data_IF_301890332664
#
_entry.id   IF_301890332664
#
_cell.length_a   1.000
_cell.length_b   1.000
_cell.length_c   1.000
_cell.angle_alpha   90.00
_cell.angle_beta   90.00
_cell.angle_gamma   90.00
#
_symmetry.space_group_name_H-M   'P 1'
#
loop_
_entity.id
_entity.type
_entity.pdbx_description
1 polymer ?
#
# COMPACT_ATOMS: atom_id res chain seq x y z
N UNK A 1 -27.88 5.92 0.81
CA UNK A 1 -27.43 6.27 2.21
C UNK A 1 -26.35 6.13 2.81
N UNK A 2 -25.74 6.72 3.49
CA UNK A 2 -24.13 6.82 4.08
C UNK A 2 -24.59 5.22 4.94
N UNK A 3 -24.07 3.87 4.84
CA UNK A 3 -24.03 3.25 5.15
C UNK A 3 -23.49 3.66 7.53
N UNK A 4 -24.55 3.14 8.42
CA UNK A 4 -23.84 3.47 9.94
C UNK A 4 -22.30 3.08 9.89
N UNK A 5 -21.67 4.20 10.68
CA UNK A 5 -20.24 3.84 11.03
C UNK A 5 -19.60 3.72 9.96
N UNK A 6 -19.73 4.32 8.44
CA UNK A 6 -18.83 4.93 7.14
C UNK A 6 -18.41 6.22 7.29
N UNK A 7 -17.62 6.60 7.41
CA UNK A 7 -17.18 8.01 7.09
C UNK A 7 -16.03 8.26 5.90
N UNK A 8 -16.55 9.31 5.07
CA UNK A 8 -15.67 9.62 4.06
C UNK A 8 -15.36 11.14 3.95
N UNK A 9 -14.48 11.33 3.31
CA UNK A 9 -14.16 12.91 3.13
C UNK A 9 -12.79 12.90 2.48
N UNK A 10 -11.81 14.41 2.89
CA UNK A 10 -10.20 14.32 2.56
C UNK A 10 -10.32 15.06 3.80
N UNK A 11 -8.85 14.70 4.50
CA UNK A 11 -7.68 15.04 5.62
C UNK A 11 -7.44 16.34 4.55
N UNK A 12 -7.28 17.75 5.50
CA UNK A 12 -6.99 18.93 5.28
C UNK A 12 -7.19 19.20 3.71
N UNK A 13 -8.41 18.94 3.28
CA UNK A 13 -8.84 19.07 2.32
C UNK A 13 -8.20 18.51 0.83
N UNK A 14 -6.89 17.73 1.58
CA UNK A 14 -5.98 17.00 -0.20
C UNK A 14 -6.20 15.63 -0.07
N UNK A 15 -5.83 15.22 0.89
CA UNK A 15 -6.29 13.87 1.28
C UNK A 15 -7.72 12.34 1.70
N UNK A 16 -8.08 12.07 0.53
CA UNK A 16 -9.13 11.25 0.31
C UNK A 16 -9.02 10.01 1.28
N UNK A 17 -9.88 10.01 2.36
CA UNK A 17 -10.27 8.97 3.12
C UNK A 17 -11.41 8.31 3.80
N UNK A 18 -11.56 7.28 4.35
CA UNK A 18 -12.51 6.58 4.63
C UNK A 18 -12.01 6.14 6.10
N UNK A 19 -13.28 6.19 6.91
CA UNK A 19 -13.13 5.60 8.51
C UNK A 19 -13.88 5.02 8.49
N UNK A 20 -13.68 3.90 9.74
CA UNK A 20 -14.47 2.93 10.22
C UNK A 20 -14.87 2.30 11.46
N UNK A 21 -15.18 0.92 12.12
CA UNK A 21 -14.93 0.20 12.75
C UNK A 21 -14.47 1.10 14.39
N UNK A 22 -14.65 0.64 15.40
CA UNK A 22 -15.21 1.21 16.74
C UNK A 22 -14.60 1.22 17.78
N UNK A 23 -13.48 0.59 17.54
CA UNK A 23 -12.10 0.23 18.48
C UNK A 23 -11.51 1.10 18.78
N UNK A 24 -11.08 1.18 20.37
CA UNK A 24 -10.23 2.45 21.11
C UNK A 24 -8.96 2.84 20.61
N UNK A 25 -8.37 1.68 20.02
CA UNK A 25 -7.01 1.66 18.71
C UNK A 25 -7.24 2.09 17.39
N UNK A 26 -6.33 2.95 17.15
CA UNK A 26 -5.92 3.43 15.71
C UNK A 26 -5.78 3.05 14.72
N UNK A 27 -5.77 2.61 13.30
CA UNK A 27 -5.03 1.67 11.97
C UNK A 27 -4.88 2.72 11.07
N UNK A 28 -4.15 3.07 10.52
CA UNK A 28 -4.08 3.79 9.53
C UNK A 28 -3.58 2.78 8.42
N UNK A 29 -4.28 3.11 7.23
CA UNK A 29 -3.27 1.98 6.10
C UNK A 29 -3.58 2.63 4.83
N UNK A 30 -2.53 2.88 4.35
CA UNK A 30 -1.58 3.50 3.44
C UNK A 30 -1.71 2.65 2.28
N UNK A 31 -2.48 2.94 1.47
CA UNK A 31 -2.93 2.08 -0.16
C UNK A 31 -1.55 1.87 -0.98
N UNK A 32 -2.23 0.87 -1.46
CA UNK A 32 -1.30 0.35 -3.15
C UNK A 32 -0.91 1.09 -4.03
N UNK A 33 -0.51 1.16 -5.38
CA UNK A 33 -0.25 1.87 -6.63
C UNK A 33 -1.78 2.28 -7.29
N UNK A 34 -2.66 1.14 -7.13
CA UNK A 34 -3.85 1.46 -7.67
C UNK A 34 -5.05 2.40 -6.93
N UNK A 35 -4.69 3.09 -5.77
CA UNK A 35 -5.50 3.81 -5.25
C UNK A 35 -4.98 4.97 -6.01
N UNK A 36 -3.38 5.68 -7.05
CA UNK A 36 -3.45 6.64 -7.77
C UNK A 36 -4.60 6.84 -8.74
N UNK A 37 -5.02 5.47 -9.25
CA UNK A 37 -6.22 4.90 -10.41
C UNK A 37 -7.81 5.50 -9.88
N UNK A 38 -8.34 5.45 -8.49
CA UNK A 38 -9.38 5.06 -7.99
C UNK A 38 -8.81 5.65 -6.24
N UNK A 39 -9.05 6.50 -5.49
CA UNK A 39 -9.05 6.40 -4.17
C UNK A 39 -10.39 6.08 -3.48
N UNK A 40 -10.24 6.10 -1.91
CA UNK A 40 -10.22 4.76 -1.51
C UNK A 40 -12.15 4.90 -0.98
N UNK A 41 -12.60 6.11 -1.24
CA UNK A 41 -13.87 6.78 -1.36
C UNK A 41 -14.22 5.83 -2.50
N UNK A 42 -14.21 6.16 -3.84
CA UNK A 42 -14.85 5.26 -4.40
C UNK A 42 -14.90 3.63 -4.51
N UNK A 43 -14.01 2.84 -3.57
CA UNK A 43 -13.94 1.60 -2.90
C UNK A 43 -14.77 1.91 -1.82
N UNK A 44 -15.22 2.69 -0.63
CA UNK A 44 -15.51 2.48 0.59
C UNK A 44 -16.34 1.35 1.03
N UNK A 45 -17.22 1.05 0.41
CA UNK A 45 -18.16 -0.39 1.11
C UNK A 45 -17.54 -1.33 0.70
N UNK A 46 -16.57 -1.39 -0.37
CA UNK A 46 -15.98 -2.72 -0.18
C UNK A 46 -14.80 -2.91 0.77
N UNK A 47 -13.99 -1.83 0.42
CA UNK A 47 -12.71 -1.66 1.56
C UNK A 47 -13.29 -1.47 2.71
N UNK A 48 -14.30 -0.91 3.05
CA UNK A 48 -14.97 -1.76 4.56
C UNK A 48 -15.64 -3.19 4.81
N UNK A 49 -15.67 -3.82 3.78
CA UNK A 49 -16.05 -5.00 3.98
C UNK A 49 -14.28 -5.86 3.84
N UNK A 50 -13.37 -5.64 2.94
CA UNK A 50 -12.29 -6.19 3.18
C UNK A 50 -11.43 -6.05 4.20
N UNK A 51 -11.64 -5.02 5.42
CA UNK A 51 -10.89 -5.07 5.89
C UNK A 51 -11.56 -5.18 7.59
N UNK A 52 -12.96 -5.77 7.61
CA UNK A 52 -13.81 -5.78 8.36
C UNK A 52 -13.21 -6.40 9.69
N UNK A 53 -12.21 -7.15 9.79
CA UNK A 53 -12.13 -8.18 10.52
C UNK A 53 -11.34 -7.35 11.50
N UNK A 54 -10.86 -5.96 11.35
CA UNK A 54 -10.03 -5.29 12.09
C UNK A 54 -10.77 -4.06 13.29
N UNK A 55 -11.81 -4.26 12.62
CA UNK A 55 -12.86 -2.89 13.19
C UNK A 55 -13.55 -3.11 14.26
N UNK A 56 -13.36 -4.43 14.82
CA UNK A 56 -13.97 -4.65 16.46
C UNK A 56 -12.85 -4.17 17.61
N UNK A 57 -11.69 -3.87 17.15
CA UNK A 57 -10.64 -3.86 17.56
C UNK A 57 -9.77 -2.42 17.76
N UNK A 58 -10.16 -1.74 16.52
CA UNK A 58 -9.43 -0.82 15.68
C UNK A 58 -10.57 0.42 14.95
N UNK A 59 -10.61 1.45 15.30
CA UNK A 59 -10.69 2.68 14.31
C UNK A 59 -10.11 2.77 13.29
N UNK A 60 -10.52 1.99 12.05
CA UNK A 60 -9.56 2.02 10.67
C UNK A 60 -9.58 3.30 9.60
N UNK A 61 -8.75 3.70 9.32
CA UNK A 61 -8.40 4.71 8.38
C UNK A 61 -7.90 4.51 7.56
N UNK A 62 -8.17 4.24 5.86
CA UNK A 62 -7.59 3.87 4.55
C UNK A 62 -7.37 5.62 4.48
N UNK A 63 -6.50 5.94 3.91
CA UNK A 63 -5.65 7.51 3.98
C UNK A 63 -5.25 7.64 2.28
N UNK A 64 -5.59 7.66 1.79
CA UNK A 64 -5.23 7.78 -0.36
C UNK A 64 -4.39 9.06 0.00
N UNK A 65 -3.25 8.80 -1.17
CA UNK A 65 -2.51 10.00 -1.53
C UNK A 65 -2.64 11.05 -2.00
N UNK A 66 -2.35 12.31 -1.83
CA UNK A 66 -3.17 13.79 -2.40
C UNK A 66 -3.08 13.22 -4.59
N UNK A 67 -4.02 14.10 -4.59
CA UNK A 67 -4.31 14.34 -6.06
C UNK A 67 -3.32 15.17 -7.24
N UNK A 68 -3.40 15.09 -8.56
CA UNK A 68 -2.33 15.84 -9.05
C UNK A 68 -0.95 16.10 -8.74
N UNK A 69 -0.05 14.68 -8.48
CA UNK A 69 1.40 15.13 -8.30
C UNK A 69 2.06 15.39 -8.55
N UNK A 70 3.32 16.43 -8.74
CA UNK A 70 3.66 16.93 -9.94
C UNK A 70 4.97 15.61 -10.01
N UNK A 71 5.53 16.01 -11.41
CA UNK A 71 6.74 15.36 -11.92
C UNK A 71 7.75 15.24 -10.79
N UNK A 72 8.69 14.25 -10.63
CA UNK A 72 9.47 13.91 -9.75
C UNK A 72 8.62 14.12 -8.16
N UNK A 73 7.57 13.77 -7.59
CA UNK A 73 7.09 13.68 -6.24
C UNK A 73 7.30 12.19 -5.98
N UNK A 74 8.11 12.24 -5.02
CA UNK A 74 8.86 11.08 -4.03
C UNK A 74 8.16 10.68 -3.21
N UNK A 75 8.29 9.12 -2.71
CA UNK A 75 7.65 7.90 -2.11
C UNK A 75 8.00 9.33 -0.25
N UNK A 76 8.61 10.02 -0.18
CA UNK A 76 9.66 10.82 1.03
C UNK A 76 8.08 12.17 0.95
N UNK A 77 8.20 12.62 -0.16
CA UNK A 77 7.03 13.94 -0.27
C UNK A 77 5.64 13.12 0.21
N UNK A 78 5.35 11.85 -0.51
CA UNK A 78 4.06 11.18 0.29
C UNK A 78 4.13 10.88 2.12
N UNK A 79 4.84 11.18 2.19
CA UNK A 79 5.66 10.02 3.97
C UNK A 79 4.82 11.87 4.35
N UNK A 80 5.78 13.25 3.73
CA UNK A 80 5.77 14.42 4.42
C UNK A 80 4.30 14.54 4.46
N UNK A 81 3.02 14.38 3.14
CA UNK A 81 1.69 14.19 3.43
C UNK A 81 1.14 14.09 4.75
N UNK A 82 1.02 12.53 4.43
CA UNK A 82 0.41 11.90 5.30
C UNK A 82 0.80 12.43 7.01
N UNK A 83 2.51 13.20 7.11
CA UNK A 83 2.80 13.03 8.78
C UNK A 83 2.00 14.64 8.92
N UNK A 84 1.68 15.40 7.91
CA UNK A 84 0.93 16.46 7.99
C UNK A 84 -1.06 16.59 8.66
N UNK A 85 -1.25 15.47 7.97
CA UNK A 85 -2.57 14.60 8.26
C UNK A 85 -2.32 14.10 10.23
N UNK A 86 -1.73 13.30 9.69
CA UNK A 86 -1.08 13.04 11.28
C UNK A 86 -1.47 14.30 12.56
N UNK A 87 -0.16 14.99 12.49
CA UNK A 87 -0.46 15.88 13.37
C UNK A 87 -1.53 17.16 13.55
N UNK A 88 -2.45 16.96 12.48
CA UNK A 88 -3.81 18.01 12.97
C UNK A 88 -5.12 17.01 13.20
N UNK A 89 -5.24 15.90 12.37
CA UNK A 89 -6.20 15.32 12.38
C UNK A 89 -6.46 13.54 13.17
N UNK A 90 -5.31 13.11 12.64
CA UNK A 90 -5.01 11.40 13.25
C UNK A 90 -4.32 11.47 14.27
N UNK A 91 -3.82 12.19 14.74
CA UNK A 91 -2.65 11.28 16.26
C UNK A 91 -1.68 10.01 15.51
N UNK A 92 -0.92 9.57 17.18
CA UNK A 92 -0.10 8.59 16.68
C UNK A 92 -1.47 7.35 16.50
N UNK A 93 -0.84 5.89 15.41
CA UNK A 93 -1.70 5.27 15.71
C UNK A 93 -0.43 3.83 14.91
N UNK A 94 -1.14 2.61 14.57
CA UNK A 94 -0.63 1.58 13.99
C UNK A 94 -0.97 1.83 12.61
N UNK A 95 0.91 1.93 11.77
CA UNK A 95 0.77 1.98 10.30
C UNK A 95 0.98 0.67 9.68
N UNK A 96 0.12 0.46 8.44
CA UNK A 96 0.19 -0.50 7.87
C UNK A 96 0.16 0.31 6.03
N UNK A 97 1.13 0.29 6.00
CA UNK A 97 1.50 0.35 4.16
C UNK A 97 1.63 -1.00 3.36
N UNK A 98 0.88 -1.20 2.49
CA UNK A 98 0.60 -1.86 1.61
C UNK A 98 1.29 -1.35 0.13
N UNK A 99 2.50 -2.29 -0.24
CA UNK A 99 3.28 -2.39 -1.57
C UNK A 99 3.58 -0.54 -1.98
N UNK A 100 3.87 0.13 -2.77
CA UNK A 100 3.70 1.36 -2.52
C UNK A 100 3.66 2.47 -1.10
N UNK A 101 2.27 1.96 -0.61
CA UNK A 101 1.80 2.29 0.80
C UNK A 101 2.80 2.00 1.66
N UNK A 102 4.00 0.97 1.29
CA UNK A 102 4.97 0.60 2.13
C UNK A 102 5.99 1.10 1.96
N UNK A 103 6.38 1.76 0.47
CA UNK A 103 7.58 2.29 0.61
C UNK A 103 7.41 3.71 1.16
N UNK A 104 6.45 4.32 1.24
CA UNK A 104 6.03 5.05 1.86
C UNK A 104 6.26 5.48 3.14
N UNK A 105 5.31 4.16 3.64
CA UNK A 105 5.55 4.12 5.37
C UNK A 105 7.08 4.20 6.01
N UNK A 106 7.89 3.05 5.12
CA UNK A 106 9.12 3.53 5.91
C UNK A 106 9.89 4.57 6.05
N UNK A 107 9.91 5.67 4.77
CA UNK A 107 10.22 7.25 4.97
C UNK A 107 9.24 7.60 6.42
N UNK A 108 8.13 7.27 6.54
CA UNK A 108 7.11 8.19 7.12
C UNK A 108 7.61 7.79 8.46
N UNK A 109 7.49 6.34 8.86
CA UNK A 109 8.09 6.13 10.34
C UNK A 109 9.34 6.44 10.87
N UNK A 110 10.28 6.56 9.57
CA UNK A 110 11.38 6.85 10.13
C UNK A 110 11.88 8.68 10.43
N UNK A 111 10.91 9.23 9.43
CA UNK A 111 11.38 10.50 9.93
C UNK A 111 10.30 11.19 10.64
N UNK A 112 9.03 10.38 11.33
CA UNK A 112 7.86 11.04 11.76
C UNK A 112 7.50 9.91 13.14
N UNK A 113 8.51 9.16 13.59
CA UNK A 113 8.55 8.22 14.73
C UNK A 113 7.46 8.60 15.90
N UNK A 114 7.17 9.98 15.91
CA UNK A 114 6.45 10.19 17.37
C UNK A 114 5.03 9.95 16.61
N UNK A 115 4.80 9.83 15.53
CA UNK A 115 3.36 9.37 14.84
C UNK A 115 3.28 7.51 15.25
N UNK A 116 4.16 6.79 15.25
CA UNK A 116 4.30 5.17 14.83
C UNK A 116 4.02 4.68 16.19
N UNK A 117 2.76 3.73 16.60
CA UNK A 117 2.78 3.11 17.65
C UNK A 117 3.71 1.78 17.30
N UNK A 118 3.29 1.27 16.16
CA UNK A 118 4.09 0.33 15.11
C UNK A 118 3.95 -0.01 13.63
N UNK A 119 4.74 -0.17 13.04
CA UNK A 119 4.92 -0.34 11.20
C UNK A 119 4.58 -1.63 11.00
N UNK A 120 3.67 -2.13 10.04
CA UNK A 120 3.81 -3.13 9.42
C UNK A 120 4.00 -2.52 7.56
N UNK A 121 5.23 -2.95 7.09
CA UNK A 121 5.55 -3.08 5.95
C UNK A 121 4.92 -4.69 5.18
N UNK A 122 4.28 -4.06 4.35
CA UNK A 122 2.77 -5.32 3.42
C UNK A 122 3.60 -5.43 2.15
N UNK A 123 3.78 -6.30 1.61
CA UNK A 123 4.63 -6.85 0.28
C UNK A 123 5.20 -5.47 -0.12
N UNK A 124 5.94 -5.42 0.79
CA UNK A 124 7.40 -4.42 -0.06
C UNK A 124 8.81 -4.76 0.71
N UNK A 125 9.38 -3.48 0.43
CA UNK A 125 10.88 -3.51 0.80
C UNK A 125 11.45 -2.54 0.90
N UNK A 126 12.86 -2.45 1.11
CA UNK A 126 13.14 -0.96 1.03
C UNK A 126 13.56 -0.74 -0.13
N UNK A 127 13.53 -0.77 -1.41
CA UNK A 127 13.24 -0.88 -3.06
C UNK A 127 12.83 -1.59 -3.26
N UNK A 128 12.67 -1.72 -4.73
CA UNK A 128 12.08 -2.61 -5.69
C UNK A 128 13.23 -4.01 -6.07
N UNK A 129 13.29 -4.97 -6.26
CA UNK A 129 14.36 -5.90 -7.00
C UNK A 129 14.54 -5.69 -8.06
N UNK A 130 15.43 -6.52 -8.85
CA UNK A 130 15.90 -5.55 -10.35
C UNK A 130 14.62 -6.35 -10.83
N UNK A 131 13.75 -7.68 -11.23
CA UNK A 131 13.20 -7.63 -11.72
C UNK A 131 11.57 -6.96 -11.40
N UNK A 132 11.53 -6.43 -10.52
CA UNK A 132 10.51 -5.57 -10.05
C UNK A 132 10.69 -4.37 -10.49
N UNK A 133 12.22 -3.41 -11.08
CA UNK A 133 12.46 -2.87 -11.57
C UNK A 133 12.18 -2.70 -13.04
N UNK A 134 11.94 -3.75 -13.84
CA UNK A 134 12.02 -4.30 -15.06
C UNK A 134 10.12 -3.69 -15.07
N UNK A 135 9.68 -4.45 -14.47
CA UNK A 135 7.76 -4.58 -14.41
C UNK A 135 6.96 -3.80 -13.73
N UNK A 136 7.78 -2.75 -13.67
CA UNK A 136 7.31 -1.46 -13.01
C UNK A 136 7.76 0.03 -14.45
N UNK A 137 8.78 -0.39 -14.58
CA UNK A 137 9.30 -0.01 -16.04
C UNK A 137 8.03 -0.15 -16.92
N UNK A 138 8.33 -1.67 -17.53
CA UNK A 138 6.54 -1.97 -18.53
C UNK A 138 5.70 -1.21 -17.82
N UNK A 139 4.58 -1.14 -17.06
CA UNK A 139 3.78 -0.59 -16.15
C UNK A 139 3.46 0.70 -16.74
N UNK A 140 4.53 1.43 -16.66
CA UNK A 140 5.06 3.32 -16.85
C UNK A 140 4.96 3.06 -18.42
N UNK A 141 5.30 2.36 -19.31
CA UNK A 141 5.66 2.45 -20.24
C UNK A 141 3.89 2.00 -21.12
N UNK A 142 3.34 1.34 -21.16
CA UNK A 142 2.07 1.14 -21.26
C UNK A 142 1.14 1.82 -20.87
N UNK A 143 1.36 2.88 -19.53
CA UNK A 143 0.30 3.81 -19.25
C UNK A 143 0.50 4.96 -19.67
N UNK A 144 1.83 5.26 -19.80
CA UNK A 144 2.49 6.76 -20.76
C UNK A 144 1.67 6.57 -22.63
N UNK A 145 1.87 5.22 -22.87
CA UNK A 145 0.93 5.09 -24.28
C UNK A 145 -0.17 4.92 -24.02
N UNK A 146 -0.90 4.61 -22.88
CA UNK A 146 -2.69 4.96 -23.06
C UNK A 146 -2.94 3.47 -22.98
N UNK A 147 -2.11 2.64 -22.60
CA UNK A 147 -2.39 0.69 -23.00
C UNK A 147 -3.49 0.83 -21.84
N UNK A 148 -4.21 1.40 -21.06
CA UNK A 148 -4.87 0.85 -19.56
C UNK A 148 -5.24 -0.57 -19.33
N UNK A 149 -5.60 -1.25 -20.50
CA UNK A 149 -6.14 -2.51 -20.15
C UNK A 149 -5.34 -3.89 -20.58
N UNK A 150 -4.27 -3.32 -20.43
CA UNK A 150 -2.96 -4.13 -21.27
C UNK A 150 -2.15 -3.98 -20.11
N UNK A 151 -2.41 -2.95 -19.47
CA UNK A 151 -1.37 -2.55 -17.98
C UNK A 151 -2.14 -3.26 -17.11
N UNK A 152 -3.30 -3.40 -16.86
CA UNK A 152 -4.37 -4.18 -15.62
C UNK A 152 -4.00 -5.38 -16.07
N UNK A 153 -3.70 -5.95 -16.88
CA UNK A 153 -3.74 -7.87 -17.68
C UNK A 153 -1.81 -8.00 -16.85
N UNK A 154 -1.12 -6.89 -16.75
CA UNK A 154 -0.09 -7.32 -16.81
C UNK A 154 0.10 -6.93 -15.36
N UNK A 155 -0.16 -6.14 -14.67
CA UNK A 155 -0.03 -5.80 -13.21
C UNK A 155 -1.36 -7.39 -12.48
N UNK A 156 -1.89 -7.74 -12.86
CA UNK A 156 -2.65 -8.93 -12.51
C UNK A 156 -1.83 -10.49 -12.93
N UNK A 157 -0.93 -10.25 -13.97
CA UNK A 157 0.06 -11.62 -14.25
C UNK A 157 0.94 -11.13 -13.24
N UNK A 158 1.32 -9.68 -13.25
CA UNK A 158 3.08 -10.04 -12.16
C UNK A 158 2.55 -9.77 -10.55
N UNK A 159 1.19 -10.03 -10.48
CA UNK A 159 0.90 -9.82 -8.61
C UNK A 159 -0.02 -11.18 -8.87
N UNK A 160 -0.01 -11.69 -9.23
CA UNK A 160 -0.90 -13.16 -8.70
C UNK A 160 -0.39 -14.52 -9.14
N UNK A 161 -0.78 -15.24 -8.20
CA UNK A 161 0.58 -16.70 -8.41
C UNK A 161 -0.02 -17.80 -8.71
N UNK A 162 -1.53 -17.34 -7.52
CA UNK A 162 -2.79 -18.62 -7.93
C UNK A 162 -3.24 -19.38 -8.82
N UNK A 163 -4.04 -20.27 -8.99
CA UNK A 163 -5.25 -20.80 -9.65
C UNK A 163 -5.95 -19.78 -10.31
N UNK A 164 -6.30 -18.81 -9.70
CA UNK A 164 -7.74 -18.04 -10.37
C UNK A 164 -7.00 -16.57 -10.56
N UNK A 165 -5.63 -16.64 -11.00
CA UNK A 165 -4.73 -15.52 -11.61
C UNK A 165 -5.11 -15.69 -13.29
N UNK A 166 -5.72 -16.75 -14.31
CA UNK A 166 -6.12 -16.71 -15.72
C UNK A 166 -7.36 -15.75 -15.80
N UNK A 167 -8.83 -16.14 -14.97
CA UNK A 167 -9.53 -15.34 -14.60
C UNK A 167 -9.33 -14.11 -13.95
N UNK A 168 -8.43 -13.58 -13.64
CA UNK A 168 -8.42 -12.26 -12.42
C UNK A 168 -8.25 -11.60 -14.22
N UNK A 169 -6.92 -12.16 -14.81
CA UNK A 169 -6.26 -11.50 -15.98
C UNK A 169 -7.10 -11.04 -16.96
N UNK A 170 -8.36 -12.29 -17.53
CA UNK A 170 -9.63 -12.13 -18.28
C UNK A 170 -10.10 -10.40 -17.90
N UNK A 171 -10.55 -10.99 -17.00
CA UNK A 171 -11.35 -9.81 -16.38
C UNK A 171 -11.01 -8.00 -16.11
N UNK A 172 -9.18 -8.61 -15.82
CA UNK A 172 -8.93 -7.12 -16.21
C UNK A 172 -8.80 -6.78 -17.90
N UNK A 173 -8.47 -7.46 -17.93
CA UNK A 173 -8.26 -7.08 -20.09
C UNK A 173 -9.90 -6.39 -20.39
N UNK A 174 -11.19 -7.30 -19.61
CA UNK A 174 -12.16 -6.66 -20.44
C UNK A 174 -12.56 -5.34 -19.45
N UNK A 175 -12.57 -5.30 -18.25
CA UNK A 175 -12.67 -3.91 -17.55
C UNK A 175 -11.88 -2.97 -17.08
N UNK A 176 -10.43 -3.55 -17.48
CA UNK A 176 -9.32 -2.45 -16.56
C UNK A 176 -9.34 -0.99 -17.23
N UNK A 177 -10.10 -0.57 -18.60
CA UNK A 177 -10.20 0.51 -19.48
C UNK A 177 -10.89 1.39 -18.80
N UNK A 178 -12.19 0.29 -18.40
CA UNK A 178 -13.62 1.51 -17.87
C UNK A 178 -12.91 1.99 -16.16
N UNK A 179 -11.63 1.87 -15.38
CA UNK A 179 -11.83 1.56 -14.47
C UNK A 179 -10.48 3.12 -14.35
N UNK A 180 -9.88 3.64 -15.39
CA UNK A 180 -8.79 4.86 -15.84
C UNK A 180 -9.55 5.41 -16.40
N UNK A 181 -10.46 6.84 -15.83
CA UNK A 181 -11.74 7.58 -16.46
C UNK A 181 -11.28 9.11 -16.53
N UNK A 182 -10.40 9.40 -15.47
CA UNK A 182 -9.31 10.92 -15.23
C UNK A 182 -7.79 11.14 -15.81
N UNK A 183 -8.09 11.87 -16.51
CA UNK A 183 -6.36 12.10 -16.77
C UNK A 183 -5.23 12.29 -15.60
N UNK A 184 -6.13 12.83 -14.80
CA UNK A 184 -5.26 13.42 -13.19
C UNK A 184 -4.82 11.89 -12.86
N UNK A 185 -6.00 10.94 -12.62
CA UNK A 185 -5.60 9.50 -12.02
C UNK A 185 -4.22 8.56 -13.01
N UNK A 186 -4.39 9.04 -13.98
CA UNK A 186 -3.49 8.45 -15.30
C UNK A 186 -1.67 9.21 -14.69
N UNK A 187 -2.02 10.44 -14.87
CA UNK A 187 -0.35 11.00 -14.40
C UNK A 187 -0.44 10.78 -12.67
N UNK A 188 -1.09 10.69 -11.97
CA UNK A 188 -0.63 10.18 -10.25
C UNK A 188 -0.33 8.67 -10.54
N UNK A 189 -0.76 7.76 -11.60
CA UNK A 189 -0.22 6.43 -11.69
C UNK A 189 1.31 6.69 -11.98
N UNK A 190 1.56 7.24 -12.98
CA UNK A 190 2.82 7.30 -13.76
C UNK A 190 3.65 8.08 -12.56
N UNK A 191 3.43 9.23 -12.39
CA UNK A 191 4.44 9.89 -10.99
C UNK A 191 4.66 8.68 -9.90
N UNK A 192 3.76 8.03 -9.36
CA UNK A 192 3.76 6.87 -8.03
C UNK A 192 4.09 5.96 -8.36
N UNK A 193 4.58 5.33 -9.57
CA UNK A 193 5.23 4.22 -10.41
C UNK A 193 7.03 4.50 -10.46
N UNK A 194 7.04 5.92 -11.15
CA UNK A 194 7.94 6.48 -11.24
C UNK A 194 8.73 6.46 -9.50
N UNK A 195 8.19 7.09 -8.81
CA UNK A 195 8.19 7.09 -7.07
C UNK A 195 8.59 6.20 -6.50
N UNK A 196 7.93 4.68 -7.07
CA UNK A 196 8.55 3.74 -6.89
C UNK A 196 9.99 2.97 -7.66
N UNK A 197 10.41 3.39 -8.67
CA UNK A 197 11.11 3.28 -9.19
C UNK A 197 12.30 3.95 -8.69
N UNK A 198 12.65 4.96 -8.04
CA UNK A 198 13.34 5.84 -7.52
C UNK A 198 13.45 5.54 -5.84
N UNK A 199 12.50 4.91 -5.30
CA UNK A 199 12.71 4.86 -4.01
C UNK A 199 13.95 3.73 -3.71
N UNK A 200 14.51 4.28 -2.59
CA UNK A 200 15.52 3.40 -1.82
C UNK A 200 15.52 3.98 -0.15
N UNK A 201 14.79 3.13 0.90
CA UNK A 201 15.06 3.80 2.10
C UNK A 201 16.53 2.79 3.07
N UNK A 202 17.44 2.40 2.13
CA UNK A 202 18.26 1.65 2.84
C UNK A 202 19.00 2.43 3.99
N UNK A 203 19.56 3.58 3.91
CA UNK A 203 19.70 4.58 4.89
C UNK A 203 19.12 4.91 5.75
N UNK A 204 17.71 5.13 5.42
CA UNK A 204 16.69 5.56 6.90
C UNK A 204 15.99 4.18 7.68
N UNK A 205 15.96 3.06 7.32
CA UNK A 205 15.29 1.59 7.82
C UNK A 205 16.10 2.62 8.98
N UNK A 206 17.14 1.86 9.86
CA UNK A 206 17.93 2.55 11.23
C UNK A 206 17.43 3.14 12.02
N UNK A 207 16.57 4.07 11.43
CA UNK A 207 15.97 5.30 12.08
C UNK A 207 14.45 4.77 12.72
N UNK A 208 14.29 3.80 12.26
CA UNK A 208 12.84 3.19 12.69
C UNK A 208 12.50 2.83 13.80
N UNK A 209 11.81 3.76 15.36
CA UNK A 209 11.80 3.20 15.85
C UNK A 209 10.69 2.43 16.74
N UNK A 210 9.65 2.55 16.25
CA UNK A 210 8.62 1.74 16.26
C UNK A 210 8.58 0.08 15.75
N UNK A 211 8.53 -0.73 16.52
CA UNK A 211 8.27 -2.43 16.58
C UNK A 211 7.77 -2.35 14.71
N UNK A 212 8.07 -3.37 14.26
CA UNK A 212 7.85 -2.82 12.76
C UNK A 212 8.19 -4.54 12.40
N UNK A 213 6.77 -4.69 11.70
CA UNK A 213 6.90 -6.56 10.64
C UNK A 213 7.06 -6.17 9.53
N UNK A 214 7.63 -7.18 8.60
CA UNK A 214 7.97 -7.00 7.15
C UNK A 214 6.80 -8.38 6.88
N UNK A 215 6.14 -8.39 6.19
CA UNK A 215 5.44 -9.35 5.62
C UNK A 215 4.90 -9.28 4.29
N UNK A 216 4.79 -10.88 3.75
CA UNK A 216 4.70 -10.36 2.14
C UNK A 216 4.70 -11.79 1.88
N UNK A 217 5.05 -12.06 0.46
CA UNK A 217 4.95 -13.67 -0.22
C UNK A 217 6.31 -14.00 -0.69
N UNK A 218 6.59 -15.12 -0.44
CA UNK A 218 7.89 -15.56 -0.69
C UNK A 218 8.38 -15.62 -2.09
N UNK A 219 7.28 -15.50 -3.13
CA UNK A 219 7.79 -15.64 -4.30
C UNK A 219 7.24 -14.71 -4.77
N UNK A 220 7.45 -12.91 -4.14
CA UNK A 220 7.05 -12.07 -4.76
C UNK A 220 8.39 -11.53 -5.57
N UNK A 221 8.05 -11.14 -6.89
CA UNK A 221 8.83 -10.83 -8.24
C UNK A 221 9.42 -9.69 -7.87
N UNK A 222 8.53 -8.37 -7.54
CA UNK A 222 8.46 -7.42 -7.29
C UNK A 222 9.10 -6.67 -6.31
N UNK A 223 9.13 -7.03 -4.87
CA UNK A 223 10.29 -7.32 -3.75
C UNK A 223 10.41 -8.92 -3.36
N UNK A 224 11.42 -9.29 -3.85
CA UNK A 224 11.92 -10.79 -3.72
C UNK A 224 12.45 -11.20 -2.02
N UNK A 225 11.95 -12.15 -1.60
CA UNK A 225 11.76 -12.86 -0.21
C UNK A 225 13.29 -12.62 0.35
N UNK A 226 14.30 -12.25 -0.08
CA UNK A 226 15.71 -11.65 0.14
C UNK A 226 15.59 -10.40 0.61
N UNK A 227 15.05 -9.19 -0.53
CA UNK A 227 14.77 -7.95 -0.34
C UNK A 227 14.01 -7.49 1.24
N UNK A 228 12.81 -8.73 1.28
CA UNK A 228 12.29 -8.35 2.45
C UNK A 228 12.81 -9.27 3.78
N UNK A 229 13.31 -9.97 3.92
CA UNK A 229 14.20 -9.91 4.76
C UNK A 229 15.61 -8.79 5.14
N UNK A 230 16.16 -8.50 4.02
CA UNK A 230 17.60 -7.54 4.22
C UNK A 230 16.75 -6.44 5.07
N UNK A 231 15.24 -5.89 4.52
CA UNK A 231 14.96 -4.75 4.77
C UNK A 231 14.36 -5.04 6.43
N UNK A 232 13.69 -6.23 7.00
CA UNK A 232 13.51 -6.53 8.33
C UNK A 232 14.86 -6.46 9.09
N UNK A 233 15.80 -7.01 8.21
CA UNK A 233 17.47 -7.18 9.57
C UNK A 233 17.95 -5.89 9.78
N UNK A 234 17.58 -4.49 8.45
CA UNK A 234 17.77 -3.45 8.77
C UNK A 234 17.27 -2.38 9.91
N UNK A 235 15.83 -3.01 9.87
CA UNK A 235 14.84 -1.94 11.27
C UNK A 235 15.31 -3.00 12.55
N UNK A 236 15.46 -1.97 13.38
CA UNK A 236 16.03 -2.75 14.58
C UNK A 236 14.88 -3.43 15.43
N UNK A 237 14.87 -4.43 15.88
CA UNK A 237 14.06 -5.68 16.52
C UNK A 237 12.52 -5.73 15.33
N UNK A 238 12.69 -5.75 14.09
CA UNK A 238 11.63 -5.83 13.11
C UNK A 238 11.68 -7.20 13.20
N UNK A 239 10.34 -7.81 12.73
CA UNK A 239 9.79 -9.24 12.81
C UNK A 239 9.96 -8.95 10.90
N UNK A 240 9.50 -10.63 10.64
CA UNK A 240 9.92 -10.78 8.94
C UNK A 240 8.49 -12.45 8.76
N UNK A 241 7.68 -12.04 8.12
CA UNK A 241 7.03 -13.04 7.88
C UNK A 241 6.50 -13.14 6.42
N UNK A 242 7.01 -14.22 5.57
CA UNK A 242 6.98 -14.89 4.51
C UNK A 242 5.90 -15.73 4.26
N UNK A 243 4.80 -15.70 3.51
CA UNK A 243 4.11 -16.54 3.01
C UNK A 243 4.49 -17.61 1.96
N UNK A 244 4.51 -18.89 2.02
CA UNK A 244 5.00 -19.76 1.24
C UNK A 244 3.53 -19.85 0.03
N UNK A 245 4.16 -19.87 -1.34
CA UNK A 245 3.31 -20.48 -2.33
C UNK A 245 2.78 -19.19 -3.27
N UNK A 246 2.93 -17.83 -2.72
CA UNK A 246 2.05 -16.67 -2.95
C UNK A 246 3.35 -15.59 -3.51
N UNK A 247 2.97 -15.08 -4.22
CA UNK A 247 3.64 -13.93 -4.49
C UNK A 247 3.68 -12.36 -4.27
N UNK A 248 3.06 -11.61 -4.97
CA UNK A 248 3.07 -10.20 -4.60
C UNK A 248 1.27 -9.65 -3.80
N UNK A 249 0.94 -10.81 -4.44
CA UNK A 249 -0.40 -10.58 -4.40
C UNK A 249 -1.31 -11.41 -2.46
N UNK A 250 0.02 -11.84 -2.43
CA UNK A 250 -0.13 -12.28 -0.47
C UNK A 250 -1.76 -12.10 0.09
N UNK A 251 -1.20 -10.33 -0.03
CA UNK A 251 -2.70 -9.67 1.09
C UNK A 251 -4.15 -10.17 0.85
N UNK A 252 -4.16 -11.05 -0.80
CA UNK A 252 -5.68 -10.85 -1.49
C UNK A 252 -5.71 -12.61 -1.83
N UNK A 253 -4.43 -13.45 -2.17
CA UNK A 253 -4.62 -14.56 -2.55
C UNK A 253 -5.01 -15.80 -1.00
N UNK A 254 -3.56 -14.85 -0.30
CA UNK A 254 -3.45 -15.70 1.40
C UNK A 254 -4.18 -14.62 2.59
N UNK A 255 -5.51 -14.14 2.00
CA UNK A 255 -5.89 -13.17 2.86
C UNK A 255 -5.93 -13.56 4.78
N UNK A 256 -6.32 -14.54 4.89
CA UNK A 256 -6.65 -15.31 5.87
C UNK A 256 -4.98 -15.36 6.90
N UNK A 257 -3.89 -15.79 6.38
CA UNK A 257 -2.60 -16.23 6.91
C UNK A 257 -2.20 -14.64 6.63
N UNK A 258 -2.77 -13.70 5.94
CA UNK A 258 -1.83 -12.28 6.23
C UNK A 258 -2.29 -11.50 7.12
N UNK A 259 -3.90 -11.45 7.30
CA UNK A 259 -4.16 -10.82 8.35
C UNK A 259 -4.06 -11.39 9.72
N UNK A 260 -4.50 -12.29 9.59
CA UNK A 260 -3.82 -13.04 11.20
C UNK A 260 -2.35 -12.46 11.49
N UNK A 261 -0.91 -12.66 10.49
CA UNK A 261 -0.10 -12.25 11.11
C UNK A 261 0.07 -10.43 11.04
N UNK A 262 -0.72 -9.49 10.73
CA UNK A 262 -0.65 -8.31 10.89
C UNK A 262 -1.57 -8.25 12.51
N UNK A 263 -2.47 -8.71 12.42
CA UNK A 263 -3.33 -8.70 13.21
C UNK A 263 -2.59 -8.95 14.70
N UNK A 264 -2.09 -10.58 14.70
CA UNK A 264 -1.41 -10.88 15.78
C UNK A 264 0.13 -10.06 16.14
N UNK A 265 0.33 -9.63 15.57
CA UNK A 265 1.50 -7.77 15.48
C UNK A 265 1.03 -6.77 16.40
N UNK A 266 0.64 -6.65 15.41
CA UNK A 266 -0.31 -5.33 15.99
C UNK A 266 -1.36 -4.98 16.99
N UNK A 267 -1.42 -5.98 17.49
CA UNK A 267 -2.48 -6.34 18.80
C UNK A 267 -1.22 -6.33 20.24
N UNK A 268 -0.62 -6.75 19.75
CA UNK A 268 1.14 -6.50 21.34
C UNK A 268 1.55 -5.33 21.74
#
# INVERSE_FOLDING_TARGET
MPSPGLESGHLLGELPFIRFGEGSRTLVIFPPINDSLQDVTNGARFLRWYYRHFADEYTIYLVSRKRRLSSGYTTRDMAADYARAFGRSIGPAHVFGLSLGGLVAQHFAADHPEYVESLVIGVAARGLGAEGREIVRRWIDLARGGRWRELHAEMVVDMYTGIRRPLYEILARLLGGAMVRSPVAREDFIVSAEASLDHDATDRLGAIKSRTLVVGGAQDRIFPASLQNDTAERIPGAAVRLIEGVGHGAFDERKRDFDAAVKGFIRR
#
